data_IF_923926476893
#
_entry.id   IF_923926476893
#
_cell.length_a   1.000
_cell.length_b   1.000
_cell.length_c   1.000
_cell.angle_alpha   90.00
_cell.angle_beta   90.00
_cell.angle_gamma   90.00
#
_symmetry.space_group_name_H-M   'P 1'
#
loop_
_entity.id
_entity.type
_entity.pdbx_description
1 polymer ?
#
# COMPACT_ATOMS: atom_id res chain seq x y z
N UNK A 1 20.46 39.80 -5.19
CA UNK A 1 19.28 39.03 -6.08
C UNK A 1 18.47 38.70 -5.22
N UNK A 2 17.47 37.79 -5.50
CA UNK A 2 15.78 37.29 -4.92
C UNK A 2 16.48 36.18 -4.91
N UNK A 3 16.35 36.00 -3.68
CA UNK A 3 16.25 34.25 -3.50
C UNK A 3 14.75 33.41 -3.08
N UNK A 4 14.16 33.29 -4.29
CA UNK A 4 13.17 32.92 -3.68
C UNK A 4 12.90 31.73 -2.85
N UNK A 5 11.90 31.50 -1.68
CA UNK A 5 11.34 30.12 -0.41
C UNK A 5 9.75 30.11 -1.10
N UNK A 6 10.19 28.31 -0.83
CA UNK A 6 8.44 27.92 -0.70
C UNK A 6 7.66 28.38 0.11
N UNK A 7 6.28 28.30 -0.14
CA UNK A 7 4.92 28.34 0.74
C UNK A 7 5.14 28.23 2.32
N UNK A 8 4.74 28.89 2.86
CA UNK A 8 4.52 28.51 4.65
C UNK A 8 3.92 27.26 4.82
N UNK A 9 4.60 26.54 6.15
CA UNK A 9 4.07 24.95 6.17
C UNK A 9 3.02 25.09 7.36
N UNK A 10 1.82 24.79 7.36
CA UNK A 10 1.12 24.72 8.87
C UNK A 10 1.96 23.74 10.27
N UNK A 11 2.10 24.54 11.21
CA UNK A 11 2.96 23.79 12.11
C UNK A 11 2.01 22.34 12.90
N UNK A 12 1.79 21.41 12.16
CA UNK A 12 1.03 20.50 12.63
C UNK A 12 1.96 18.99 12.78
N UNK A 13 2.01 18.76 13.91
CA UNK A 13 2.38 17.18 14.43
C UNK A 13 2.29 16.20 13.07
N UNK A 14 3.19 14.96 12.73
CA UNK A 14 2.18 13.63 12.25
C UNK A 14 2.74 12.54 13.45
N UNK A 15 1.80 11.85 13.26
CA UNK A 15 1.60 10.62 14.42
C UNK A 15 1.97 9.53 13.56
N UNK A 16 2.72 8.34 14.23
CA UNK A 16 2.98 7.30 13.60
C UNK A 16 2.29 6.54 13.57
N UNK A 17 2.43 5.25 12.54
CA UNK A 17 0.93 4.49 12.44
C UNK A 17 0.93 3.85 13.17
N UNK A 18 -0.59 4.12 13.07
CA UNK A 18 -1.15 3.11 14.83
C UNK A 18 -1.12 1.88 15.00
N UNK A 19 -1.09 1.15 16.31
CA UNK A 19 -1.17 -0.07 16.07
C UNK A 19 -2.43 -0.67 16.38
N UNK A 20 -3.37 0.31 16.45
CA UNK A 20 -4.99 -0.49 16.58
C UNK A 20 -5.64 -0.50 15.06
N UNK A 21 -6.46 -1.48 14.88
CA UNK A 21 -7.02 -1.84 13.31
C UNK A 21 -7.67 -1.03 13.24
N UNK A 22 -7.69 -0.82 11.98
CA UNK A 22 -8.30 0.27 10.82
C UNK A 22 -9.71 -0.83 10.33
N UNK A 23 -11.13 -0.46 10.24
CA UNK A 23 -11.80 -0.83 9.69
C UNK A 23 -12.34 -0.29 8.83
N UNK A 24 -12.80 -1.16 7.52
CA UNK A 24 -13.79 -0.79 6.74
C UNK A 24 -14.92 -1.77 6.75
N UNK A 25 -15.67 -1.58 5.44
CA UNK A 25 -16.52 -2.47 4.98
C UNK A 25 -16.37 -3.64 4.80
N UNK A 26 -15.58 -3.99 3.95
CA UNK A 26 -15.13 -5.45 3.05
C UNK A 26 -13.71 -5.84 4.03
N UNK A 27 -12.94 -4.78 4.39
CA UNK A 27 -11.61 -5.11 5.37
C UNK A 27 -11.49 -4.52 6.20
N UNK A 28 -10.72 -5.22 7.10
CA UNK A 28 -9.46 -4.75 8.18
C UNK A 28 -8.54 -4.68 7.77
N UNK A 29 -7.76 -3.72 8.48
CA UNK A 29 -6.33 -3.53 8.54
C UNK A 29 -5.73 -3.97 9.58
N UNK A 30 -5.18 -5.06 9.91
CA UNK A 30 -4.56 -5.25 11.67
C UNK A 30 -3.25 -5.27 11.62
N UNK A 31 -2.40 -4.86 12.61
CA UNK A 31 -0.95 -4.99 12.58
C UNK A 31 -0.65 -6.48 12.48
N UNK A 32 0.42 -6.78 11.53
CA UNK A 32 0.89 -7.86 11.24
C UNK A 32 1.34 -8.48 12.60
N UNK A 33 0.79 -9.79 12.59
CA UNK A 33 0.94 -10.39 14.03
C UNK A 33 1.24 -12.19 13.56
N UNK A 34 2.23 -13.13 14.34
CA UNK A 34 2.30 -14.25 14.11
C UNK A 34 1.27 -14.96 13.98
N UNK A 35 0.10 -15.29 14.50
CA UNK A 35 -1.12 -15.25 14.35
C UNK A 35 -1.54 -15.46 12.97
N UNK A 36 -1.20 -14.43 12.00
CA UNK A 36 -1.50 -14.52 10.75
C UNK A 36 -0.73 -15.36 9.63
N UNK A 37 0.05 -16.27 10.04
CA UNK A 37 1.26 -16.68 9.53
C UNK A 37 0.49 -17.85 8.94
N UNK A 38 -0.32 -18.95 9.22
CA UNK A 38 -0.82 -19.93 9.10
C UNK A 38 -1.89 -20.48 8.22
N UNK A 39 -2.55 -18.85 7.55
CA UNK A 39 -3.95 -18.24 6.94
C UNK A 39 -3.17 -17.65 5.58
N UNK A 40 -1.86 -17.46 5.85
CA UNK A 40 -1.32 -16.75 4.78
C UNK A 40 -0.02 -17.34 3.94
N UNK A 41 0.32 -18.56 4.61
CA UNK A 41 1.05 -19.57 4.13
C UNK A 41 0.82 -19.75 3.29
N UNK A 42 -0.71 -20.47 3.11
CA UNK A 42 -1.11 -20.68 1.78
C UNK A 42 -1.40 -20.10 0.34
N UNK A 43 -1.87 -19.14 0.70
CA UNK A 43 -1.79 -17.86 -0.21
C UNK A 43 -1.07 -16.90 -0.80
N UNK A 44 0.10 -17.03 -0.32
CA UNK A 44 1.10 -16.29 -0.18
C UNK A 44 2.71 -16.95 -0.35
N UNK A 45 2.80 -17.51 0.44
CA UNK A 45 4.10 -18.63 1.05
C UNK A 45 4.36 -19.99 0.19
N UNK A 46 3.54 -20.47 -0.16
CA UNK A 46 4.03 -21.33 -0.95
C UNK A 46 4.67 -21.20 -2.45
N UNK A 47 5.93 -22.12 -2.69
CA UNK A 47 6.34 -21.70 -3.92
C UNK A 47 5.50 -21.85 -5.16
N UNK A 48 4.39 -22.04 -5.43
CA UNK A 48 3.30 -21.70 -6.79
C UNK A 48 2.78 -20.11 -6.53
N UNK A 49 3.27 -19.68 -5.41
CA UNK A 49 3.22 -17.91 -5.23
C UNK A 49 4.53 -17.09 -5.43
N UNK A 50 5.61 -17.64 -5.76
CA UNK A 50 7.10 -17.24 -6.11
C UNK A 50 6.82 -15.89 -6.85
N UNK A 51 6.07 -15.82 -8.01
CA UNK A 51 6.11 -14.57 -8.75
C UNK A 51 5.29 -12.91 -7.90
N UNK A 52 5.22 -13.47 -6.81
CA UNK A 52 4.22 -12.40 -6.03
C UNK A 52 5.65 -11.70 -5.09
N UNK A 53 6.94 -12.58 -4.89
CA UNK A 53 8.01 -11.49 -3.99
C UNK A 53 8.82 -11.17 -5.16
N UNK A 54 8.62 -11.07 -6.81
CA UNK A 54 9.52 -11.42 -7.49
C UNK A 54 10.23 -10.02 -7.21
N UNK A 55 9.36 -8.55 -7.22
CA UNK A 55 10.29 -7.44 -6.92
C UNK A 55 10.24 -6.54 -5.32
N UNK A 56 9.74 -7.73 -4.40
CA UNK A 56 10.09 -7.68 -2.93
C UNK A 56 11.14 -8.04 -2.36
N UNK A 57 12.25 -7.51 -1.27
CA UNK A 57 13.02 -7.97 -1.24
C UNK A 57 13.21 -9.05 -0.88
N UNK A 58 12.09 -10.09 0.30
CA UNK A 58 12.26 -11.11 0.76
C UNK A 58 11.82 -11.98 -0.10
N UNK A 59 11.46 -13.28 0.32
CA UNK A 59 11.22 -14.37 -1.19
C UNK A 59 11.90 -14.70 -2.13
N UNK A 60 11.34 -15.58 -2.81
CA UNK A 60 10.07 -16.22 -2.41
C UNK A 60 10.82 -17.42 -1.77
N UNK A 61 9.59 -18.18 -0.79
CA UNK A 61 10.08 -18.73 0.00
C UNK A 61 10.07 -20.45 -0.33
N UNK A 62 10.66 -21.67 0.01
CA UNK A 62 10.86 -22.99 -0.67
C UNK A 62 10.01 -23.61 0.90
N UNK A 63 9.75 -22.95 1.84
CA UNK A 63 8.96 -23.56 2.73
C UNK A 63 8.50 -23.41 3.87
N UNK A 64 7.40 -23.50 4.52
CA UNK A 64 6.99 -22.74 5.99
C UNK A 64 7.96 -22.48 6.80
N UNK A 65 8.83 -23.15 7.34
CA UNK A 65 9.46 -22.63 8.43
C UNK A 65 10.52 -21.60 8.16
N UNK A 66 10.80 -21.33 6.80
CA UNK A 66 11.14 -19.99 6.18
C UNK A 66 10.31 -18.52 5.77
N UNK A 67 9.22 -19.27 5.37
CA UNK A 67 7.97 -18.00 5.19
C UNK A 67 8.13 -17.63 6.91
N UNK A 68 7.64 -18.55 7.57
CA UNK A 68 7.29 -18.30 9.08
C UNK A 68 8.16 -17.08 9.88
N UNK A 69 9.61 -17.53 9.42
CA UNK A 69 11.07 -16.79 10.33
C UNK A 69 10.81 -15.16 9.85
N UNK A 70 10.33 -15.25 8.24
CA UNK A 70 10.12 -13.93 7.85
C UNK A 70 9.41 -13.18 8.01
N UNK A 71 7.70 -14.05 8.20
CA UNK A 71 6.57 -12.99 8.69
C UNK A 71 6.51 -12.88 10.30
N UNK A 72 7.16 -13.62 11.10
CA UNK A 72 7.28 -13.50 12.74
C UNK A 72 8.49 -12.00 12.49
N UNK A 73 9.69 -11.67 12.26
CA UNK A 73 10.39 -10.62 11.43
C UNK A 73 9.97 -9.14 11.04
N UNK A 74 8.96 -9.58 9.97
CA UNK A 74 8.16 -8.56 9.76
C UNK A 74 7.01 -7.87 10.47
N UNK A 75 6.14 -8.55 11.64
CA UNK A 75 5.46 -8.26 12.67
C UNK A 75 6.37 -7.43 13.74
N UNK A 76 7.58 -7.86 14.41
CA UNK A 76 8.53 -7.28 14.85
C UNK A 76 8.60 -5.72 14.95
N UNK A 77 8.85 -5.42 13.13
CA UNK A 77 9.23 -4.07 12.77
C UNK A 77 8.26 -2.83 13.10
N UNK A 78 8.92 -1.69 13.37
CA UNK A 78 8.34 -0.55 13.93
C UNK A 78 8.70 0.82 12.40
N UNK A 79 9.79 0.43 11.90
CA UNK A 79 9.56 0.72 10.11
C UNK A 79 10.10 -0.29 9.31
N UNK A 80 9.50 -0.93 8.25
CA UNK A 80 8.27 -0.89 8.08
C UNK A 80 7.37 -1.11 9.14
N UNK A 81 6.06 -0.45 9.19
CA UNK A 81 5.01 -0.90 10.39
C UNK A 81 3.98 -1.73 9.12
N UNK A 82 3.92 -3.07 9.99
CA UNK A 82 3.41 -3.88 8.29
C UNK A 82 1.49 -4.30 9.25
N UNK A 83 0.43 -4.33 8.15
CA UNK A 83 -0.78 -4.50 8.19
C UNK A 83 -1.36 -5.78 7.71
N UNK A 84 -1.72 -6.65 8.50
CA UNK A 84 -2.25 -8.11 7.68
C UNK A 84 -3.76 -7.61 7.39
N UNK A 85 -3.95 -7.17 5.82
CA UNK A 85 -5.55 -7.22 5.37
C UNK A 85 -6.60 -8.21 5.55
N UNK A 86 -7.36 -8.28 6.41
CA UNK A 86 -8.26 -9.41 6.98
C UNK A 86 -9.38 -8.88 6.11
N UNK A 87 -9.93 -10.24 5.62
CA UNK A 87 -11.15 -10.42 4.99
C UNK A 87 -12.52 -10.34 5.66
N UNK A 88 -13.10 -9.24 5.98
CA UNK A 88 -14.09 -9.56 6.63
C UNK A 88 -15.24 -10.94 7.02
N UNK A 89 -15.62 -11.04 6.30
CA UNK A 89 -16.68 -12.09 5.49
C UNK A 89 -16.24 -13.76 6.38
N UNK A 90 -14.46 -13.92 5.86
CA UNK A 90 -13.95 -14.83 6.36
C UNK A 90 -13.62 -15.15 7.44
N UNK A 91 -13.11 -13.94 7.69
CA UNK A 91 -11.50 -13.19 9.18
C UNK A 91 -10.87 -14.00 9.23
N UNK A 92 -10.39 -13.69 7.58
CA UNK A 92 -8.85 -14.33 7.58
C UNK A 92 -8.07 -13.42 6.39
N UNK A 93 -6.57 -13.17 7.30
CA UNK A 93 -5.86 -12.87 6.34
C UNK A 93 -5.77 -13.24 4.80
N UNK A 94 -5.85 -11.95 3.88
CA UNK A 94 -5.72 -12.68 2.45
C UNK A 94 -4.65 -11.70 1.28
N UNK A 95 -3.68 -11.20 2.23
CA UNK A 95 -2.34 -10.50 2.21
C UNK A 95 -1.93 -9.37 3.20
N UNK A 96 -0.85 -8.55 2.87
CA UNK A 96 -0.30 -7.61 3.44
C UNK A 96 0.11 -5.72 2.76
N UNK A 97 0.60 -5.21 3.65
CA UNK A 97 1.43 -4.00 2.70
C UNK A 97 2.06 -3.67 4.36
N UNK A 98 2.93 -2.18 3.98
CA UNK A 98 3.63 -1.61 5.17
C UNK A 98 3.02 0.02 4.75
N UNK A 99 3.42 0.58 6.03
CA UNK A 99 3.79 2.10 5.89
C UNK A 99 5.26 2.28 6.71
N UNK A 100 6.27 2.77 5.24
CA UNK A 100 7.82 2.37 5.57
C UNK A 100 8.57 3.83 5.74
N UNK A 101 9.44 4.06 6.00
CA UNK A 101 10.16 5.35 5.81
C UNK A 101 9.39 6.83 5.95
N UNK A 102 9.62 6.22 7.71
CA UNK A 102 8.23 7.34 8.54
C UNK A 102 9.02 8.57 8.77
N UNK A 103 9.22 9.67 7.99
CA UNK A 103 9.33 10.90 8.53
C UNK A 103 8.59 12.07 9.53
N UNK A 104 8.29 11.65 10.43
CA UNK A 104 7.29 12.86 11.56
C UNK A 104 8.14 13.94 11.59
N UNK A 105 8.97 14.64 10.86
CA UNK A 105 9.57 15.71 10.87
C UNK A 105 9.34 16.52 9.97
N UNK A 106 9.31 15.86 8.35
CA UNK A 106 8.90 16.38 6.97
C UNK A 106 6.99 16.15 6.90
N UNK A 107 6.32 14.97 8.07
CA UNK A 107 5.28 14.11 7.34
C UNK A 107 5.55 13.95 6.45
N UNK A 108 6.18 13.03 5.77
CA UNK A 108 6.26 11.95 4.65
C UNK A 108 5.93 10.46 5.19
N UNK A 109 5.65 9.57 4.48
CA UNK A 109 5.41 8.56 4.83
C UNK A 109 4.92 7.40 3.54
N UNK A 110 5.35 6.34 3.39
CA UNK A 110 5.67 5.17 1.86
C UNK A 110 4.89 4.10 2.55
N UNK A 111 3.81 4.04 1.59
CA UNK A 111 3.38 2.13 0.89
C UNK A 111 3.88 1.55 0.49
N UNK A 112 4.43 0.56 1.17
CA UNK A 112 5.29 -0.13 0.47
C UNK A 112 5.50 -1.90 0.84
N UNK A 113 6.06 -2.63 0.79
CA UNK A 113 5.84 -4.23 0.79
C UNK A 113 4.55 -5.07 0.23
N UNK A 114 3.82 -4.63 -0.26
CA UNK A 114 2.21 -4.98 -1.11
C UNK A 114 2.43 -6.24 -1.18
N UNK A 115 1.96 -7.26 -0.76
CA UNK A 115 1.61 -8.60 -0.98
C UNK A 115 0.55 -8.96 -1.19
N UNK A 116 -0.40 -8.98 -2.30
CA UNK A 116 -1.82 -8.93 -2.05
C UNK A 116 -1.68 -10.86 -2.86
N UNK A 117 -2.62 -11.96 -2.28
CA UNK A 117 -2.77 -12.89 -2.43
C UNK A 117 -3.74 -12.88 -3.75
N UNK A 118 -3.69 -14.07 -4.53
CA UNK A 118 -4.65 -14.10 -5.85
C UNK A 118 -5.86 -14.02 -5.47
N UNK A 119 -6.66 -14.42 -4.06
CA UNK A 119 -8.04 -13.80 -3.56
C UNK A 119 -8.07 -12.47 -3.57
N UNK A 120 -7.14 -11.69 -3.33
CA UNK A 120 -7.15 -9.72 -3.31
C UNK A 120 -7.23 -9.43 -4.18
N UNK A 121 -5.88 -9.77 -5.03
CA UNK A 121 -5.59 -8.90 -6.55
C UNK A 121 -6.65 -8.98 -7.44
N UNK A 122 -7.11 -7.18 -7.83
CA UNK A 122 -7.95 -6.81 -8.44
C UNK A 122 -9.60 -6.51 -8.27
N UNK A 123 -9.31 -6.96 -6.86
CA UNK A 123 -11.32 -6.86 -5.98
C UNK A 123 -11.50 -5.44 -5.57
N UNK A 124 -12.56 -5.45 -5.07
CA UNK A 124 -13.07 -4.00 -4.66
C UNK A 124 -12.39 -4.00 -3.35
N UNK A 125 -12.45 -4.94 -2.07
CA UNK A 125 -11.33 -5.18 -0.89
C UNK A 125 -10.02 -4.42 -1.46
N UNK A 126 -9.09 -5.00 -2.25
CA UNK A 126 -7.85 -4.34 -2.72
C UNK A 126 -7.72 -2.87 -2.85
N UNK A 127 -8.77 -2.26 -3.33
CA UNK A 127 -8.74 -1.08 -3.63
C UNK A 127 -9.47 -0.57 -2.01
N UNK A 128 -10.26 -0.89 -1.19
CA UNK A 128 -10.70 -0.45 -0.16
C UNK A 128 -9.62 -0.53 0.46
N UNK A 129 -8.29 -1.35 1.22
CA UNK A 129 -7.29 -1.84 1.78
C UNK A 129 -6.55 -0.44 1.74
N UNK A 130 -6.09 0.02 0.50
CA UNK A 130 -5.25 1.31 -0.27
C UNK A 130 -5.91 2.26 0.25
N UNK A 131 -7.32 2.59 0.10
CA UNK A 131 -8.13 3.76 0.79
C UNK A 131 -8.19 3.90 1.96
N UNK A 132 -8.06 2.98 3.04
CA UNK A 132 -8.49 2.31 4.03
C UNK A 132 -6.89 2.97 4.74
N UNK A 133 -5.72 2.85 4.34
CA UNK A 133 -4.45 2.99 4.78
C UNK A 133 -4.33 4.84 4.02
N UNK A 134 -4.78 5.54 3.15
CA UNK A 134 -4.22 6.78 3.13
C UNK A 134 -4.82 7.48 3.44
N UNK A 135 -6.25 6.88 3.50
CA UNK A 135 -7.17 8.21 4.24
C UNK A 135 -6.48 7.90 5.95
N UNK A 136 -6.26 7.34 6.34
CA UNK A 136 -5.70 7.71 7.87
C UNK A 136 -4.50 7.98 8.24
N UNK A 137 -3.46 8.05 6.88
CA UNK A 137 -2.14 8.70 6.73
C UNK A 137 -2.49 10.33 6.69
N UNK A 138 -3.64 11.00 5.75
CA UNK A 138 -3.77 12.16 5.77
C UNK A 138 -4.56 12.90 6.79
N UNK A 139 -5.80 12.39 6.64
CA UNK A 139 -6.67 12.80 7.70
C UNK A 139 -6.42 12.49 9.20
N UNK A 140 -6.17 11.56 9.80
CA UNK A 140 -5.75 10.86 10.98
C UNK A 140 -4.65 11.27 12.00
N UNK A 141 -3.30 10.93 10.64
CA UNK A 141 -1.82 11.19 11.54
C UNK A 141 -1.36 12.23 11.00
N UNK A 142 -1.58 13.39 9.88
CA UNK A 142 -1.70 14.31 9.68
C UNK A 142 -0.19 14.60 8.39
N UNK A 143 -0.46 13.81 7.61
CA UNK A 143 0.96 13.70 6.59
C UNK A 143 0.61 14.42 5.46
N UNK A 144 1.52 15.04 4.93
CA UNK A 144 1.44 16.03 3.92
C UNK A 144 2.17 15.32 2.59
N UNK A 145 2.67 14.02 2.68
CA UNK A 145 3.10 13.67 1.39
C UNK A 145 2.94 12.16 1.48
N UNK A 146 2.10 11.45 0.72
CA UNK A 146 2.13 9.69 0.71
C UNK A 146 2.94 9.08 -0.26
N UNK A 147 3.74 8.52 0.04
CA UNK A 147 4.66 8.09 -0.97
C UNK A 147 4.54 6.13 -1.77
N UNK A 148 4.69 6.45 -3.54
CA UNK A 148 4.51 4.61 -3.77
C UNK A 148 5.96 4.32 -4.54
N UNK A 149 6.40 3.47 -4.24
CA UNK A 149 8.23 3.11 -5.20
C UNK A 149 7.87 1.68 -5.47
N UNK A 150 8.54 1.19 -6.57
CA UNK A 150 8.30 0.51 -7.01
C UNK A 150 9.88 -0.07 -8.21
N UNK A 151 9.89 -1.30 -8.31
CA UNK A 151 10.95 -1.55 -9.23
C UNK A 151 10.72 -0.80 -10.81
N UNK A 152 11.10 0.21 -11.32
CA UNK A 152 10.84 0.38 -13.18
C UNK A 152 10.08 -0.70 -13.71
N UNK A 153 10.83 -2.07 -14.21
CA UNK A 153 10.62 -2.86 -14.66
C UNK A 153 9.04 -3.42 -14.26
N UNK A 154 8.41 -2.92 -12.50
CA UNK A 154 7.46 -3.74 -12.05
C UNK A 154 6.21 -3.02 -12.72
N UNK A 155 5.83 -3.23 -14.10
CA UNK A 155 4.30 -2.22 -14.84
C UNK A 155 3.14 -2.38 -13.93
N UNK A 156 2.75 -3.89 -13.13
CA UNK A 156 1.31 -3.84 -12.25
C UNK A 156 1.74 -2.59 -11.59
N UNK A 157 2.54 -2.74 -10.70
CA UNK A 157 2.72 -2.13 -9.15
C UNK A 157 2.65 -0.69 -9.95
N UNK A 158 3.37 0.07 -11.22
CA UNK A 158 2.87 1.37 -11.93
C UNK A 158 1.71 1.69 -12.37
N UNK A 159 0.95 0.99 -13.07
CA UNK A 159 -0.24 0.66 -12.58
C UNK A 159 -1.18 0.98 -11.96
N UNK A 160 -0.73 0.53 -10.64
CA UNK A 160 -1.52 0.29 -9.42
C UNK A 160 -1.34 1.77 -9.12
N UNK A 161 -0.23 2.30 -8.96
CA UNK A 161 0.29 3.64 -8.36
C UNK A 161 -0.80 5.00 -8.69
N UNK A 162 -0.25 4.87 -10.73
CA UNK A 162 -1.50 5.80 -10.98
C UNK A 162 -3.01 5.29 -10.64
N UNK A 163 -3.21 4.33 -10.69
CA UNK A 163 -4.57 4.03 -10.68
C UNK A 163 -5.17 4.73 -9.61
N UNK A 164 -4.46 4.20 -8.47
CA UNK A 164 -4.75 4.92 -6.87
C UNK A 164 -4.36 6.36 -6.83
N UNK A 165 -3.93 7.12 -8.17
CA UNK A 165 -4.45 8.47 -7.79
C UNK A 165 -2.65 9.04 -7.59
N UNK A 166 -1.91 8.25 -7.86
CA UNK A 166 -0.12 8.98 -7.19
C UNK A 166 0.18 9.33 -9.04
N UNK A 167 0.87 10.33 -8.37
CA UNK A 167 1.44 11.25 -9.37
C UNK A 167 2.87 10.67 -9.80
N UNK A 168 3.49 10.30 -10.61
CA UNK A 168 4.53 10.02 -11.19
C UNK A 168 5.56 11.08 -10.89
N UNK A 169 7.02 10.99 -10.45
CA UNK A 169 7.87 11.75 -10.06
C UNK A 169 9.02 12.00 -10.83
N UNK A 170 9.31 10.00 -10.87
CA UNK A 170 10.61 10.09 -11.98
C UNK A 170 11.34 9.26 -11.43
N UNK A 171 12.40 8.31 -12.09
CA UNK A 171 13.31 7.55 -11.58
C UNK A 171 14.79 7.46 -11.14
N UNK A 172 14.58 6.93 -10.33
CA UNK A 172 16.35 7.04 -9.40
C UNK A 172 16.79 5.65 -10.53
N UNK A 173 18.24 5.76 -11.28
CA UNK A 173 18.59 4.83 -12.01
C UNK A 173 19.85 4.34 -10.97
N UNK A 174 19.81 2.94 -11.10
CA UNK A 174 20.86 2.59 -10.04
C UNK A 174 20.44 2.75 -8.61
N UNK A 175 19.43 2.81 -8.57
CA UNK A 175 19.11 2.86 -7.13
C UNK A 175 19.37 2.09 -6.03
N UNK A 176 19.15 0.70 -6.20
CA UNK A 176 19.45 0.13 -5.51
C UNK A 176 20.15 -1.71 -6.06
N UNK A 177 20.29 -2.32 -5.38
CA UNK A 177 20.75 -3.93 -5.81
C UNK A 177 19.72 -4.58 -4.34
N UNK A 178 18.99 -5.34 -5.58
CA UNK A 178 17.94 -6.37 -5.29
C UNK A 178 18.17 -7.96 -5.44
N UNK A 179 18.31 -8.84 -4.56
CA UNK A 179 18.45 -10.11 -5.36
C UNK A 179 19.48 -10.32 -6.16
N UNK A 180 20.55 -9.85 -5.76
CA UNK A 180 21.81 -9.44 -6.96
C UNK A 180 21.84 -8.29 -7.95
N UNK A 181 20.05 -7.90 -8.37
CA UNK A 181 20.07 -7.51 -9.67
C UNK A 181 20.05 -6.06 -9.91
N UNK A 182 20.47 -5.00 -10.24
CA UNK A 182 20.01 -3.70 -10.27
C UNK A 182 18.61 -3.50 -10.31
N UNK A 183 18.16 -2.58 -9.83
CA UNK A 183 16.92 -1.85 -9.07
C UNK A 183 17.11 -0.74 -10.15
N UNK A 184 16.45 0.20 -10.76
CA UNK A 184 15.71 1.71 -11.12
C UNK A 184 14.19 1.77 -10.07
N UNK A 185 14.23 3.08 -9.40
CA UNK A 185 13.00 2.67 -8.77
C UNK A 185 12.13 3.78 -9.27
N UNK A 186 11.07 3.40 -10.08
CA UNK A 186 10.04 4.44 -9.98
C UNK A 186 9.41 5.07 -8.41
N UNK A 187 9.56 6.47 -8.39
CA UNK A 187 8.54 7.38 -7.41
C UNK A 187 7.23 8.19 -8.02
N UNK A 188 6.68 7.51 -7.13
CA UNK A 188 5.32 8.50 -7.23
C UNK A 188 4.18 8.90 -5.85
N UNK A 189 3.90 9.80 -5.72
CA UNK A 189 3.35 10.41 -4.76
C UNK A 189 1.76 10.85 -4.52
N UNK A 190 1.00 10.60 -3.98
CA UNK A 190 -0.18 11.77 -3.08
C UNK A 190 0.54 13.00 -2.32
N UNK A 191 -0.07 14.16 -2.02
CA UNK A 191 0.16 15.22 -2.08
C UNK A 191 -1.14 15.44 -0.71
N UNK A 192 -1.15 16.12 0.12
CA UNK A 192 -2.38 16.49 0.95
C UNK A 192 -3.23 17.76 0.10
N UNK A 193 -2.96 18.44 -0.59
CA UNK A 193 -3.50 19.39 -1.38
C UNK A 193 -4.63 18.58 -2.51
N UNK A 194 -3.83 16.97 -2.54
CA UNK A 194 -4.77 16.36 -3.96
C UNK A 194 -5.96 15.46 -3.18
N UNK A 195 -5.53 15.43 -2.06
CA UNK A 195 -6.29 14.18 -1.01
C UNK A 195 -8.06 14.25 -1.38
N UNK A 196 -8.20 15.34 -1.15
CA UNK A 196 -9.80 15.73 -1.02
C UNK A 196 -10.12 15.13 -2.55
N UNK A 197 -9.46 15.85 -3.89
CA UNK A 197 -10.16 14.81 -4.57
C UNK A 197 -9.85 13.34 -4.91
N UNK A 198 -8.98 12.72 -4.73
CA UNK A 198 -8.31 11.56 -4.78
C UNK A 198 -9.21 10.62 -3.68
N UNK A 199 -9.79 11.03 -2.43
CA UNK A 199 -10.48 10.52 -1.56
C UNK A 199 -12.11 10.53 -2.14
N UNK A 200 -12.33 11.44 -2.61
CA UNK A 200 -14.08 11.17 -3.66
C UNK A 200 -13.96 10.69 -4.44
N UNK A 201 -12.92 10.23 -5.14
CA UNK A 201 -12.82 9.41 -6.68
C UNK A 201 -13.10 7.81 -5.57
N UNK A 202 -12.07 7.36 -4.89
CA UNK A 202 -12.32 6.32 -3.86
C UNK A 202 -13.44 6.33 -3.76
N UNK A 203 -14.08 6.93 -2.78
CA UNK A 203 -15.50 6.91 -1.93
C UNK A 203 -16.61 6.50 -3.28
N UNK A 204 -16.58 7.68 -4.28
CA UNK A 204 -17.70 6.87 -5.51
C UNK A 204 -17.16 5.85 -6.05
N UNK A 205 -16.16 5.36 -6.05
CA UNK A 205 -15.87 4.00 -6.83
C UNK A 205 -15.89 2.43 -5.95
N UNK A 206 -15.77 2.81 -4.77
CA UNK A 206 -16.57 2.17 -3.61
C UNK A 206 -17.81 2.06 -3.12
N UNK A 207 -18.17 3.13 -3.76
CA UNK A 207 -19.90 3.32 -3.53
C UNK A 207 -20.84 1.67 -4.24
N UNK A 208 -21.41 1.03 -3.55
CA UNK A 208 -22.53 -0.32 -4.13
C UNK A 208 -23.05 0.01 -5.64
N UNK A 209 -23.38 1.15 -5.59
CA UNK A 209 -24.10 2.21 -6.80
C UNK A 209 -23.13 2.43 -8.18
N UNK A 210 -22.08 2.17 -7.76
CA UNK A 210 -20.70 1.76 -9.39
C UNK A 210 -20.51 0.27 -9.42
N UNK A 211 -21.44 -0.13 -8.93
CA UNK A 211 -21.31 -2.01 -9.62
C UNK A 211 -23.08 -2.69 -10.39
N UNK A 212 -22.61 -3.44 -11.08
CA UNK A 212 -23.57 -4.02 -12.07
C UNK A 212 -24.24 -5.17 -10.92
N UNK A 213 -25.63 -5.59 -11.66
CA UNK A 213 -25.93 -6.90 -11.13
C UNK A 213 -24.47 -7.99 -11.38
N UNK A 214 -23.75 -8.38 -11.97
CA UNK A 214 -22.60 -8.78 -12.36
C UNK A 214 -21.63 -8.51 -11.56
N UNK A 215 -21.35 -7.65 -10.65
CA UNK A 215 -20.45 -6.78 -9.79
C UNK A 215 -18.83 -6.32 -10.63
N UNK A 216 -19.37 -5.86 -11.63
CA UNK A 216 -18.69 -5.04 -12.34
C UNK A 216 -18.98 -3.59 -12.41
N UNK A 217 -17.35 -2.76 -12.59
CA UNK A 217 -17.67 -1.85 -12.12
C UNK A 217 -18.37 -0.78 -13.18
N UNK A 218 -18.64 0.26 -12.88
CA UNK A 218 -19.50 0.66 -14.17
C UNK A 218 -19.36 1.73 -14.10
N UNK A 219 -17.95 2.86 -13.93
CA UNK A 219 -17.02 3.90 -14.05
C UNK A 219 -15.55 3.44 -12.98
N UNK A 220 -14.67 3.35 -13.90
CA UNK A 220 -13.46 2.87 -13.09
C UNK A 220 -13.08 4.26 -12.67
N UNK A 221 -12.14 3.69 -11.30
CA UNK A 221 -11.44 4.68 -10.17
C UNK A 221 -10.71 5.76 -10.89
N UNK A 222 -9.98 5.84 -12.43
CA UNK A 222 -9.51 6.99 -13.11
C UNK A 222 -10.56 7.88 -13.60
N UNK A 223 -11.73 7.21 -14.26
CA UNK A 223 -12.70 7.60 -14.57
C UNK A 223 -13.22 9.05 -13.76
N UNK A 224 -13.67 8.26 -12.44
CA UNK A 224 -13.78 9.12 -11.10
C UNK A 224 -13.05 10.20 -10.32
N UNK A 225 -11.99 9.99 -11.14
CA UNK A 225 -10.62 11.08 -10.36
C UNK A 225 -10.69 11.73 -11.49
N UNK A 226 -11.22 12.51 -12.59
CA UNK A 226 -11.42 13.16 -13.58
C UNK A 226 -10.31 13.83 -14.27
N UNK A 227 -9.31 13.16 -14.37
CA UNK A 227 -7.59 12.81 -14.86
C UNK A 227 -7.58 12.34 -16.07
#
# INVERSE_FOLDING_TARGET
MDRPVGPPVEIRQALPPPSTTITGPSVQLEPLDPKHIDDLYPLIGQPEHAALWTYIPKGPFTDKPSFTEAITALSESKDPFFYAIINKTTQKPIGFFSLLRIDLTNRVIEIGFIVFSPLLQRTTAATEAVYLLARTVFEDLGYRRFEWKCDNLNAPSKKAAARFGFTAEGVFRQHLIVKGRNRDTAWFSILDSEWAVVKGAFEKWLDPGNFDAEGKQVRSLVELRGV
#
